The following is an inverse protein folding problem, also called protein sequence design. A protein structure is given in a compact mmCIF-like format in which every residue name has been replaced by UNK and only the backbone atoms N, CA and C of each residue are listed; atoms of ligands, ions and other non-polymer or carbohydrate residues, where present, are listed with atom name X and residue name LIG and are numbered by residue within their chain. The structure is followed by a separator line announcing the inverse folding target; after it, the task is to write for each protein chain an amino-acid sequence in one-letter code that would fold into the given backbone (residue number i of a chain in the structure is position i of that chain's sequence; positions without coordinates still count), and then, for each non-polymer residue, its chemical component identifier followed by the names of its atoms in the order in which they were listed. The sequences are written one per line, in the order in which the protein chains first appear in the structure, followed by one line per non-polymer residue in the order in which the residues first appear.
data_IF_959677841920
#
_entry.id   IF_959677841920
#
_cell.length_a   1.000
_cell.length_b   1.000
_cell.length_c   1.000
_cell.angle_alpha   90.00
_cell.angle_beta   90.00
_cell.angle_gamma   90.00
#
_symmetry.space_group_name_H-M   'P 1'
#
loop_
_entity.id
_entity.type
_entity.pdbx_description
1 polymer ?
#
# COMPACT_ATOMS: atom_id res chain seq x y z
N UNK A 1 -19.35 -30.47 -7.02
CA UNK A 1 -20.06 -31.05 -6.33
C UNK A 1 -20.78 -29.74 -4.97
N UNK A 2 -21.47 -29.38 -5.53
CA UNK A 2 -22.03 -28.18 -4.50
C UNK A 2 -22.62 -29.13 -3.51
N UNK A 3 -21.95 -28.31 -2.27
CA UNK A 3 -22.32 -29.06 -0.68
C UNK A 3 -22.80 -27.80 -0.39
N UNK A 4 -24.38 -27.35 -0.41
CA UNK A 4 -25.20 -26.72 0.08
C UNK A 4 -24.91 -24.80 0.57
N UNK A 5 -24.45 -24.11 -0.82
CA UNK A 5 -24.31 -22.75 -0.27
C UNK A 5 -25.86 -22.03 0.35
N UNK A 6 -26.89 -22.25 -0.86
CA UNK A 6 -28.27 -22.01 -0.98
C UNK A 6 -28.80 -22.40 0.15
N UNK A 7 -28.54 -23.46 1.04
CA UNK A 7 -29.17 -23.46 2.54
C UNK A 7 -28.27 -23.43 3.79
N UNK A 8 -26.63 -23.36 3.53
CA UNK A 8 -26.28 -22.45 4.26
C UNK A 8 -26.44 -20.93 4.53
N UNK A 9 -26.99 -20.48 3.53
CA UNK A 9 -27.96 -18.91 3.01
C UNK A 9 -28.60 -18.62 3.74
N UNK A 10 -29.84 -19.65 3.76
CA UNK A 10 -31.38 -19.67 3.93
C UNK A 10 -31.24 -19.65 5.17
N UNK A 11 -30.09 -20.51 6.09
CA UNK A 11 -30.03 -20.69 7.45
C UNK A 11 -29.59 -19.53 7.96
N UNK A 12 -28.47 -19.24 7.57
CA UNK A 12 -27.21 -18.31 8.71
C UNK A 12 -28.07 -16.64 8.10
N UNK A 13 -28.52 -16.36 7.13
CA UNK A 13 -29.04 -14.72 6.72
C UNK A 13 -29.77 -14.36 7.95
N UNK A 14 -31.22 -15.23 7.87
CA UNK A 14 -32.08 -14.69 8.76
C UNK A 14 -31.92 -14.29 10.34
N UNK A 15 -30.98 -15.30 10.79
CA UNK A 15 -29.93 -15.26 12.10
C UNK A 15 -29.15 -14.00 12.34
N UNK A 16 -28.45 -14.00 10.83
CA UNK A 16 -27.83 -12.59 11.12
C UNK A 16 -28.35 -11.45 11.18
N UNK A 17 -30.00 -11.36 10.26
CA UNK A 17 -30.78 -9.84 10.69
C UNK A 17 -30.64 -9.80 11.37
N UNK A 18 -31.66 -10.81 12.44
CA UNK A 18 -31.89 -10.57 13.84
C UNK A 18 -31.17 -10.29 14.88
N UNK A 19 -29.75 -10.64 14.71
CA UNK A 19 -28.55 -10.42 15.66
C UNK A 19 -28.12 -8.80 15.21
N UNK A 20 -28.11 -8.61 13.78
CA UNK A 20 -27.90 -7.27 13.48
C UNK A 20 -28.76 -6.32 14.04
N UNK A 21 -30.00 -6.78 14.14
CA UNK A 21 -31.10 -5.80 14.81
C UNK A 21 -30.82 -5.38 16.40
N UNK A 22 -30.82 -6.15 16.51
CA UNK A 22 -30.08 -6.11 17.76
C UNK A 22 -28.84 -4.98 18.25
N UNK A 23 -28.47 -5.35 17.26
CA UNK A 23 -26.97 -4.45 17.36
C UNK A 23 -27.31 -3.10 17.43
N UNK A 24 -27.97 -2.67 16.01
CA UNK A 24 -28.33 -1.75 15.69
C UNK A 24 -29.05 -0.69 17.09
N UNK A 25 -30.35 -1.69 17.14
CA UNK A 25 -31.71 -1.51 18.35
C UNK A 25 -30.49 -0.93 19.64
N UNK A 26 -29.05 -1.14 19.65
CA UNK A 26 -28.88 -0.20 20.57
C UNK A 26 -28.18 1.28 20.46
N UNK A 27 -28.66 2.01 19.65
CA UNK A 27 -28.76 3.13 19.29
C UNK A 27 -29.69 3.51 20.74
N UNK A 28 -30.81 3.06 21.11
CA UNK A 28 -31.78 3.73 21.70
C UNK A 28 -31.90 3.29 23.22
N UNK A 29 -30.44 2.77 23.47
CA UNK A 29 -29.76 2.59 24.95
C UNK A 29 -28.77 3.42 25.20
N UNK A 30 -28.60 4.52 24.08
CA UNK A 30 -27.52 5.73 24.39
C UNK A 30 -28.21 6.74 25.15
N UNK A 31 -27.15 7.09 26.44
CA UNK A 31 -27.83 8.59 26.82
C UNK A 31 -26.84 9.64 26.96
N UNK A 32 -26.65 10.45 26.76
CA UNK A 32 -25.94 11.67 27.13
C UNK A 32 -25.59 12.14 28.69
N UNK A 33 -24.92 11.76 28.71
CA UNK A 33 -23.69 12.40 30.90
C UNK A 33 -23.94 13.58 30.25
N UNK A 34 -23.96 14.24 31.44
CA UNK A 34 -23.85 15.70 31.55
C UNK A 34 -21.85 15.84 31.15
N UNK A 35 -21.76 16.75 30.41
CA UNK A 35 -20.34 17.05 29.73
C UNK A 35 -19.98 15.99 28.93
N UNK A 36 -20.10 16.25 27.70
CA UNK A 36 -19.68 15.73 26.35
C UNK A 36 -19.63 14.37 26.31
N UNK A 37 -19.74 13.46 26.84
CA UNK A 37 -19.71 11.81 27.42
C UNK A 37 -20.97 11.22 27.17
N UNK A 38 -20.45 9.64 26.50
CA UNK A 38 -22.04 9.49 25.88
C UNK A 38 -21.89 7.70 26.48
N UNK A 39 -22.66 7.32 27.21
CA UNK A 39 -22.91 5.65 27.60
C UNK A 39 -24.11 5.24 27.31
N UNK A 40 -23.82 3.76 27.40
CA UNK A 40 -24.45 2.62 26.94
C UNK A 40 -25.62 2.28 28.66
N UNK A 41 -26.66 2.68 28.37
CA UNK A 41 -27.52 2.49 29.81
C UNK A 41 -27.92 0.94 29.65
N UNK A 42 -27.12 0.09 29.92
CA UNK A 42 -27.22 -1.17 30.03
C UNK A 42 -26.19 -1.62 31.10
N UNK A 43 -26.75 -1.70 32.61
CA UNK A 43 -26.38 -1.72 33.66
C UNK A 43 -26.31 -2.76 34.35
N UNK A 44 -27.90 -3.77 34.12
CA UNK A 44 -28.02 -4.23 34.82
C UNK A 44 -27.05 -5.34 34.87
N UNK A 45 -26.39 -6.66 35.40
CA UNK A 45 -25.29 -7.94 35.35
C UNK A 45 -26.08 -8.60 34.17
N UNK A 46 -27.09 -9.29 34.07
CA UNK A 46 -27.96 -10.42 33.30
C UNK A 46 -28.04 -9.84 32.08
N UNK A 47 -28.30 -8.31 31.59
CA UNK A 47 -28.62 -7.98 30.52
C UNK A 47 -26.97 -7.64 29.57
N UNK A 48 -25.96 -7.02 30.81
CA UNK A 48 -24.47 -7.02 30.04
C UNK A 48 -24.11 -8.27 29.53
N UNK A 49 -24.83 -9.80 30.32
CA UNK A 49 -24.03 -10.86 30.06
C UNK A 49 -24.74 -11.39 28.85
N UNK A 50 -26.21 -10.79 28.09
CA UNK A 50 -26.70 -11.15 27.01
C UNK A 50 -26.33 -10.62 26.08
N UNK A 51 -25.82 -9.40 26.52
CA UNK A 51 -25.22 -8.52 25.74
C UNK A 51 -24.06 -9.48 24.60
N UNK A 52 -23.07 -9.39 25.73
CA UNK A 52 -21.94 -10.14 25.61
C UNK A 52 -21.54 -11.18 24.41
N UNK A 53 -22.84 -12.25 25.01
CA UNK A 53 -23.20 -13.56 24.13
C UNK A 53 -23.58 -12.78 22.67
N UNK A 54 -24.75 -12.27 22.92
CA UNK A 54 -24.98 -11.68 21.06
C UNK A 54 -24.37 -11.37 20.73
N UNK A 55 -23.39 -10.36 21.36
CA UNK A 55 -22.04 -9.59 20.28
C UNK A 55 -21.34 -10.54 19.41
N UNK A 56 -20.66 -11.58 20.22
CA UNK A 56 -20.16 -12.38 19.99
C UNK A 56 -20.59 -13.49 19.40
N UNK A 57 -21.65 -13.72 19.25
CA UNK A 57 -22.49 -14.68 18.32
C UNK A 57 -22.55 -13.70 16.77
N UNK A 58 -22.91 -12.73 16.51
CA UNK A 58 -22.91 -11.51 15.81
C UNK A 58 -21.74 -11.82 15.01
N UNK A 59 -20.31 -11.41 15.72
CA UNK A 59 -18.93 -11.26 15.43
C UNK A 59 -18.68 -12.64 14.73
N UNK A 60 -19.22 -13.72 15.20
CA UNK A 60 -19.37 -15.11 14.27
C UNK A 60 -19.97 -15.29 13.03
N UNK A 61 -21.01 -14.65 13.62
CA UNK A 61 -21.73 -14.90 12.43
C UNK A 61 -21.37 -14.02 10.40
N UNK A 62 -20.80 -12.54 11.37
CA UNK A 62 -20.13 -11.41 10.53
C UNK A 62 -19.14 -12.23 9.40
N UNK A 63 -18.24 -12.97 10.29
CA UNK A 63 -16.79 -13.83 9.76
C UNK A 63 -17.97 -14.79 9.09
N UNK A 64 -18.12 -15.83 9.57
CA UNK A 64 -19.51 -16.75 8.68
C UNK A 64 -19.97 -16.35 6.97
N UNK A 65 -20.71 -15.38 7.33
CA UNK A 65 -20.80 -14.96 6.13
C UNK A 65 -20.00 -13.86 4.90
N UNK A 66 -18.69 -13.04 5.39
CA UNK A 66 -17.71 -12.73 4.76
C UNK A 66 -17.08 -13.96 3.48
N UNK A 67 -17.07 -15.13 4.42
CA UNK A 67 -16.42 -16.51 3.58
C UNK A 67 -17.25 -16.96 2.64
N UNK A 68 -18.66 -16.33 2.91
CA UNK A 68 -19.73 -16.91 1.94
C UNK A 68 -19.04 -16.00 0.36
N UNK A 69 -18.57 -14.91 0.19
CA UNK A 69 -18.45 -13.91 -0.87
C UNK A 69 -18.32 -14.79 -1.84
N UNK A 70 -17.20 -15.81 -2.09
CA UNK A 70 -16.62 -16.31 -3.11
C UNK A 70 -18.21 -16.97 -4.04
N UNK A 71 -18.97 -17.74 -3.13
CA UNK A 71 -20.21 -18.36 -3.57
C UNK A 71 -20.89 -17.69 -4.32
N UNK A 72 -21.06 -15.67 -4.53
CA UNK A 72 -21.90 -15.11 -5.12
C UNK A 72 -20.95 -14.48 -6.17
N UNK A 73 -20.18 -14.85 -7.40
CA UNK A 73 -19.14 -14.47 -7.94
C UNK A 73 -19.02 -15.13 -9.06
N UNK A 74 -18.68 -15.10 -10.60
CA UNK A 74 -18.32 -16.06 -11.46
C UNK A 74 -19.63 -16.66 -12.06
N UNK A 75 -19.45 -17.43 -12.44
CA UNK A 75 -21.07 -17.84 -13.29
C UNK A 75 -22.21 -17.92 -12.49
N UNK A 76 -22.66 -17.99 -11.52
CA UNK A 76 -23.94 -17.66 -10.95
C UNK A 76 -24.02 -16.56 -10.24
N UNK A 77 -23.17 -15.65 -10.23
CA UNK A 77 -23.54 -14.31 -10.16
C UNK A 77 -24.88 -13.80 -9.73
N UNK A 78 -25.29 -14.27 -11.51
CA UNK A 78 -26.82 -13.28 -11.96
C UNK A 78 -27.71 -14.34 -11.15
N UNK A 79 -27.76 -15.92 -10.88
CA UNK A 79 -28.69 -16.31 -10.12
C UNK A 79 -28.66 -15.88 -8.77
N UNK A 80 -28.03 -15.58 -8.04
CA UNK A 80 -27.74 -15.25 -6.61
C UNK A 80 -27.38 -13.59 -6.56
N UNK A 81 -27.57 -12.99 -7.49
CA UNK A 81 -27.35 -11.51 -7.54
C UNK A 81 -28.01 -10.72 -6.05
N UNK A 82 -29.56 -10.89 -6.40
CA UNK A 82 -30.51 -10.68 -5.01
C UNK A 82 -30.01 -11.00 -3.61
N UNK A 83 -29.92 -12.12 -3.46
CA UNK A 83 -29.33 -12.85 -1.82
C UNK A 83 -27.48 -11.91 -1.79
N UNK A 84 -26.92 -11.52 -2.51
CA UNK A 84 -25.50 -11.18 -2.38
C UNK A 84 -25.70 -10.16 -2.21
N UNK A 85 -26.97 -8.95 -2.61
CA UNK A 85 -26.95 -7.90 -2.86
C UNK A 85 -27.62 -7.52 -1.46
N UNK A 86 -28.95 -8.13 -0.95
CA UNK A 86 -29.34 -8.25 0.10
C UNK A 86 -28.06 -8.41 1.45
N UNK A 87 -27.45 -9.16 1.61
CA UNK A 87 -26.11 -9.02 2.21
C UNK A 87 -25.71 -7.94 2.15
N UNK A 88 -24.85 -7.40 1.02
CA UNK A 88 -24.56 -6.44 1.08
C UNK A 88 -24.83 -5.18 1.51
N UNK A 89 -26.18 -4.67 1.18
CA UNK A 89 -26.97 -3.88 1.82
C UNK A 89 -26.73 -3.61 3.35
N UNK A 90 -26.58 -5.13 3.86
CA UNK A 90 -26.97 -5.30 5.26
C UNK A 90 -25.59 -4.99 6.00
N UNK A 91 -24.66 -5.33 5.01
CA UNK A 91 -22.87 -4.97 5.74
C UNK A 91 -22.92 -4.10 5.60
N UNK A 92 -23.15 -2.49 4.16
CA UNK A 92 -23.11 -1.02 4.07
C UNK A 92 -23.93 -0.55 5.63
N UNK A 93 -24.92 -1.04 5.69
CA UNK A 93 -25.49 -0.76 6.97
C UNK A 93 -25.28 0.09 8.03
N UNK A 94 -24.96 -1.69 8.54
CA UNK A 94 -24.03 -1.73 10.28
C UNK A 94 -22.83 -1.22 10.20
N UNK A 95 -22.59 -1.26 9.14
CA UNK A 95 -20.82 -0.49 8.88
C UNK A 95 -21.26 1.23 8.86
N UNK A 96 -22.09 1.76 8.27
CA UNK A 96 -22.53 2.82 8.96
C UNK A 96 -23.02 2.56 9.69
N UNK A 97 -23.87 2.19 10.51
CA UNK A 97 -24.13 2.84 11.91
C UNK A 97 -22.52 2.41 13.09
N UNK A 98 -21.90 1.77 12.96
CA UNK A 98 -20.81 1.90 13.54
C UNK A 98 -19.92 2.78 13.60
N UNK A 99 -20.29 3.69 12.03
CA UNK A 99 -18.94 4.43 11.60
C UNK A 99 -19.30 5.78 12.66
N UNK A 100 -21.36 5.58 12.55
CA UNK A 100 -22.11 7.14 12.97
C UNK A 100 -21.97 7.06 14.48
N UNK A 101 -22.32 5.80 15.03
CA UNK A 101 -22.37 6.11 16.18
C UNK A 101 -21.28 5.70 17.42
N UNK A 102 -20.31 5.20 16.74
CA UNK A 102 -19.03 5.14 17.59
C UNK A 102 -19.00 4.39 19.03
N UNK A 103 -19.63 3.05 19.18
CA UNK A 103 -19.99 2.48 20.40
C UNK A 103 -18.69 1.78 20.83
N UNK A 104 -17.88 1.82 20.29
CA UNK A 104 -16.30 1.60 20.57
C UNK A 104 -15.54 2.75 21.63
N UNK A 105 -16.36 4.08 21.58
CA UNK A 105 -16.08 4.90 22.44
C UNK A 105 -16.82 5.13 24.18
N UNK A 106 -17.91 4.59 23.98
CA UNK A 106 -19.18 4.32 24.78
C UNK A 106 -18.51 4.06 26.07
N UNK A 107 -18.98 4.74 26.92
CA UNK A 107 -18.27 4.60 28.59
C UNK A 107 -20.02 3.20 28.93
N UNK A 108 -19.61 2.16 29.23
CA UNK A 108 -20.40 0.84 29.57
C UNK A 108 -19.89 0.06 31.21
N UNK A 109 -20.91 0.16 31.31
CA UNK A 109 -21.32 -0.80 33.24
C UNK A 109 -19.72 -1.39 32.86
N UNK A 110 -19.52 -2.13 31.97
CA UNK A 110 -18.48 -3.21 31.95
C UNK A 110 -17.52 -3.51 30.92
N UNK A 111 -16.41 -2.40 31.45
CA UNK A 111 -15.60 -1.60 30.18
C UNK A 111 -14.61 -2.61 29.43
N UNK A 112 -14.20 -3.83 30.85
CA UNK A 112 -13.35 -4.40 30.26
C UNK A 112 -13.60 -6.07 29.15
N UNK A 113 -15.24 -6.11 29.05
CA UNK A 113 -16.16 -7.17 28.60
C UNK A 113 -16.63 -6.82 27.31
N UNK A 114 -17.42 -5.71 27.52
CA UNK A 114 -18.35 -4.80 25.91
C UNK A 114 -17.47 -4.31 25.62
N UNK A 115 -16.71 -3.18 25.46
CA UNK A 115 -15.69 -2.82 25.12
C UNK A 115 -15.12 -3.19 23.62
N UNK A 116 -14.35 -4.27 24.03
CA UNK A 116 -13.79 -5.20 23.12
C UNK A 116 -14.80 -5.63 21.83
N UNK A 117 -16.70 -6.31 22.40
CA UNK A 117 -16.92 -6.81 21.83
C UNK A 117 -17.50 -5.90 20.50
N UNK A 118 -18.12 -4.62 21.38
CA UNK A 118 -18.33 -3.68 20.41
C UNK A 118 -17.41 -3.10 19.14
N UNK A 119 -15.84 -3.18 19.98
CA UNK A 119 -14.84 -3.05 18.62
C UNK A 119 -14.61 -4.26 17.87
N UNK A 120 -15.13 -5.69 17.96
CA UNK A 120 -15.06 -7.24 17.27
C UNK A 120 -16.22 -6.73 16.30
N UNK A 121 -17.56 -6.62 16.54
CA UNK A 121 -18.64 -6.60 15.96
C UNK A 121 -18.57 -5.58 14.33
N UNK A 122 -18.34 -4.31 14.74
CA UNK A 122 -17.69 -3.27 13.87
C UNK A 122 -16.80 -3.76 13.01
N UNK A 123 -15.61 -4.09 13.57
CA UNK A 123 -14.41 -4.55 12.74
C UNK A 123 -14.59 -5.90 11.77
N UNK A 124 -15.43 -6.91 12.20
CA UNK A 124 -15.53 -7.82 11.19
C UNK A 124 -17.09 -7.46 10.54
N UNK A 125 -17.80 -6.50 10.56
CA UNK A 125 -18.69 -6.02 9.84
C UNK A 125 -17.88 -4.92 8.71
N UNK A 126 -16.75 -4.82 8.80
CA UNK A 126 -15.91 -4.30 7.94
C UNK A 126 -15.13 -4.95 6.76
N UNK A 127 -14.92 -6.04 7.65
CA UNK A 127 -13.59 -7.40 6.87
C UNK A 127 -15.29 -8.45 6.51
N UNK A 128 -16.30 -8.50 6.62
CA UNK A 128 -17.48 -9.25 5.92
C UNK A 128 -17.35 -8.19 4.75
N UNK A 129 -17.73 -7.11 5.24
CA UNK A 129 -17.92 -6.28 3.76
C UNK A 129 -16.72 -6.17 2.99
N UNK A 130 -15.33 -6.11 3.32
CA UNK A 130 -14.30 -6.39 2.17
C UNK A 130 -14.17 -7.58 1.78
N UNK A 131 -14.72 -8.80 2.17
CA UNK A 131 -14.75 -9.77 1.45
C UNK A 131 -15.40 -10.14 -0.17
N UNK A 132 -16.47 -8.57 -0.12
CA UNK A 132 -17.21 -8.61 -1.32
C UNK A 132 -16.97 -7.82 -1.77
N UNK A 133 -15.53 -7.60 -1.82
CA UNK A 133 -15.23 -6.08 -2.57
C UNK A 133 -14.62 -6.90 -4.08
N UNK A 134 -15.28 -8.04 -4.04
CA UNK A 134 -14.63 -9.17 -5.59
C UNK A 134 -16.63 -8.72 -6.05
N UNK A 135 -17.38 -9.47 -5.19
CA UNK A 135 -18.87 -8.86 -5.44
C UNK A 135 -19.17 -7.35 -6.39
N UNK A 136 -18.62 -6.72 -5.58
CA UNK A 136 -19.20 -5.23 -6.36
C UNK A 136 -18.03 -5.19 -7.21
N UNK A 137 -16.79 -5.57 -7.72
CA UNK A 137 -15.82 -5.47 -8.97
C UNK A 137 -17.12 -5.85 -9.99
N UNK A 138 -17.38 -7.36 -9.41
CA UNK A 138 -18.66 -7.92 -10.83
C UNK A 138 -20.09 -7.20 -10.87
N UNK A 139 -20.20 -6.99 -9.72
CA UNK A 139 -21.69 -5.83 -9.94
C UNK A 139 -20.91 -4.67 -10.93
N UNK A 140 -20.18 -3.94 -10.72
CA UNK A 140 -19.84 -3.03 -11.57
C UNK A 140 -19.29 -3.28 -13.04
N UNK A 141 -19.30 -4.39 -13.59
CA UNK A 141 -18.98 -4.60 -14.09
C UNK A 141 -20.05 -4.98 -15.08
N UNK A 142 -21.36 -5.57 -14.55
CA UNK A 142 -22.85 -5.89 -14.97
C UNK A 142 -23.69 -5.01 -14.86
N UNK A 143 -23.41 -3.94 -14.34
CA UNK A 143 -24.07 -2.68 -14.26
C UNK A 143 -24.46 -2.30 -15.52
N UNK A 144 -25.82 -2.44 -16.27
CA UNK A 144 -26.53 -1.51 -17.18
C UNK A 144 -26.83 -0.06 -16.24
N UNK A 145 -27.41 0.73 -16.81
CA UNK A 145 -28.02 2.19 -16.55
C UNK A 145 -29.60 2.47 -15.88
N UNK A 146 -30.13 0.96 -15.10
CA UNK A 146 -30.69 1.17 -14.31
C UNK A 146 -30.35 0.78 -12.76
N UNK A 147 -29.15 0.08 -12.48
CA UNK A 147 -28.57 -0.33 -11.33
C UNK A 147 -27.13 0.45 -11.33
N UNK A 148 -27.06 1.39 -11.69
CA UNK A 148 -26.05 2.51 -11.71
C UNK A 148 -26.25 3.43 -10.22
N UNK A 149 -27.31 3.19 -9.88
CA UNK A 149 -27.31 4.39 -8.53
C UNK A 149 -27.46 3.49 -7.07
N UNK A 150 -27.58 2.53 -7.51
CA UNK A 150 -27.34 1.63 -6.23
C UNK A 150 -26.16 0.98 -5.86
N UNK A 151 -25.31 0.65 -6.71
CA UNK A 151 -24.37 0.58 -7.01
C UNK A 151 -23.15 1.65 -6.42
N UNK A 152 -23.97 2.90 -6.68
CA UNK A 152 -22.60 3.94 -6.30
C UNK A 152 -22.92 4.43 -5.11
N UNK A 153 -24.34 3.71 -4.69
CA UNK A 153 -24.27 4.24 -3.37
C UNK A 153 -24.38 3.40 -2.01
N UNK A 154 -23.95 2.31 -2.82
CA UNK A 154 -23.29 1.31 -2.03
C UNK A 154 -21.74 1.74 -1.58
N UNK A 155 -21.01 1.58 -2.55
CA UNK A 155 -19.38 1.97 -2.64
C UNK A 155 -19.40 3.27 -1.85
N UNK A 156 -20.30 4.24 -2.42
CA UNK A 156 -20.23 5.48 -1.63
C UNK A 156 -20.46 5.77 0.10
N UNK A 157 -21.24 4.74 0.09
CA UNK A 157 -21.45 4.37 1.72
C UNK A 157 -20.97 3.62 2.67
N UNK A 158 -19.53 2.84 1.88
CA UNK A 158 -18.76 2.09 2.84
C UNK A 158 -17.79 3.21 2.51
N UNK A 159 -17.39 3.90 1.94
CA UNK A 159 -16.06 4.63 1.63
C UNK A 159 -16.41 5.71 3.02
N UNK A 160 -17.87 6.48 3.27
CA UNK A 160 -17.90 7.55 4.17
C UNK A 160 -18.08 6.99 5.49
N UNK A 161 -18.27 5.45 5.48
CA UNK A 161 -18.32 4.96 6.74
C UNK A 161 -17.18 4.20 7.29
N UNK A 162 -16.07 3.95 6.44
CA UNK A 162 -14.37 4.08 6.48
C UNK A 162 -13.80 4.82 7.01
N UNK A 163 -13.82 6.35 6.07
CA UNK A 163 -12.90 7.13 6.34
C UNK A 163 -12.79 7.81 7.58
N UNK A 164 -14.07 8.39 8.43
CA UNK A 164 -13.62 8.85 9.65
C UNK A 164 -12.83 7.55 10.58
N UNK A 165 -12.69 6.22 10.39
CA UNK A 165 -12.35 5.25 11.23
C UNK A 165 -10.39 5.04 10.75
N UNK A 166 -10.09 5.92 9.59
CA UNK A 166 -8.70 6.15 9.80
C UNK A 166 -8.36 7.72 10.36
N UNK A 167 -8.06 7.17 11.66
CA UNK A 167 -7.67 8.24 12.79
C UNK A 167 -6.60 8.15 13.80
N UNK A 168 -5.79 8.01 14.45
CA UNK A 168 -5.08 7.89 15.37
C UNK A 168 -5.80 7.37 16.72
N UNK A 169 -7.12 8.20 16.79
CA UNK A 169 -7.98 8.17 18.14
C UNK A 169 -8.60 6.59 17.88
N UNK A 170 -8.38 6.00 16.93
CA UNK A 170 -9.46 4.55 16.81
C UNK A 170 -8.82 3.37 17.49
N UNK A 171 -9.63 2.53 18.14
CA UNK A 171 -8.84 1.46 18.13
C UNK A 171 -8.11 0.82 16.84
N UNK A 172 -7.32 0.22 17.09
CA UNK A 172 -6.55 -0.22 15.96
C UNK A 172 -6.73 -1.43 15.18
N UNK A 173 -7.23 -2.51 15.81
CA UNK A 173 -8.29 -3.17 15.22
C UNK A 173 -9.37 -2.87 13.90
N UNK A 174 -9.94 -1.59 14.52
CA UNK A 174 -11.18 -0.89 13.87
C UNK A 174 -10.50 -0.10 12.38
N UNK A 175 -8.87 0.48 12.78
CA UNK A 175 -8.18 1.38 11.75
C UNK A 175 -7.78 0.65 10.85
N UNK A 176 -7.39 -0.90 11.40
CA UNK A 176 -7.00 -1.97 10.13
C UNK A 176 -8.06 -2.66 9.31
N UNK A 177 -8.97 -2.85 9.96
CA UNK A 177 -10.36 -3.28 9.04
C UNK A 177 -10.79 -2.04 8.14
N UNK A 178 -10.66 -0.86 8.67
CA UNK A 178 -11.16 0.06 7.73
C UNK A 178 -10.07 0.80 6.43
N UNK A 179 -9.04 0.05 6.62
CA UNK A 179 -7.95 0.60 5.65
C UNK A 179 -8.10 -0.75 4.85
N UNK A 180 -8.27 -1.78 5.22
CA UNK A 180 -8.61 -3.11 4.09
C UNK A 180 -9.46 -2.94 3.88
N UNK A 181 -10.19 -2.54 3.94
CA UNK A 181 -11.63 -2.39 3.03
C UNK A 181 -11.50 -1.24 1.99
N UNK A 182 -10.98 -0.06 2.69
CA UNK A 182 -10.79 1.01 1.54
C UNK A 182 -9.26 0.63 0.53
N UNK A 183 -8.76 0.20 0.85
CA UNK A 183 -7.47 -0.86 0.04
C UNK A 183 -8.05 -1.43 -0.89
N UNK A 184 -9.08 -2.46 -0.60
CA UNK A 184 -10.07 -3.67 -0.91
C UNK A 184 -11.29 -2.96 -2.30
N UNK A 185 -12.14 -2.13 -2.31
CA UNK A 185 -12.54 -0.84 -3.12
C UNK A 185 -11.77 -0.66 -3.88
N UNK A 186 -10.86 0.03 -3.64
CA UNK A 186 -10.13 0.94 -4.98
C UNK A 186 -9.03 0.13 -5.43
N UNK A 187 -8.86 -0.87 -4.80
CA UNK A 187 -8.25 -1.90 -6.13
C UNK A 187 -8.73 -3.04 -6.63
N UNK A 188 -9.66 -3.39 -6.37
CA UNK A 188 -10.43 -4.56 -7.05
C UNK A 188 -11.98 -3.55 -7.96
N UNK A 189 -12.73 -2.72 -7.26
CA UNK A 189 -13.89 -1.84 -7.91
C UNK A 189 -13.02 -0.52 -8.74
N UNK A 190 -12.41 -0.14 -8.33
CA UNK A 190 -11.31 1.24 -9.43
C UNK A 190 -12.84 1.95 -9.93
N UNK A 191 -13.60 2.27 -8.86
CA UNK A 191 -14.74 3.68 -9.31
C UNK A 191 -14.31 4.93 -9.69
N UNK A 192 -14.24 5.23 -10.43
CA UNK A 192 -13.89 6.50 -11.08
C UNK A 192 -14.35 7.49 -10.04
N UNK A 193 -15.76 7.71 -9.63
CA UNK A 193 -16.31 8.66 -9.10
C UNK A 193 -15.69 8.94 -7.39
N UNK A 194 -14.82 7.71 -6.94
CA UNK A 194 -14.23 8.20 -5.64
C UNK A 194 -13.63 9.61 -5.52
N UNK A 195 -13.10 9.81 -6.42
CA UNK A 195 -12.03 11.63 -6.43
C UNK A 195 -13.45 12.65 -6.00
N UNK A 196 -14.19 12.58 -6.43
CA UNK A 196 -15.58 13.15 -6.42
C UNK A 196 -16.47 13.02 -4.88
N UNK A 197 -16.08 12.22 -4.43
CA UNK A 197 -17.10 11.65 -2.90
C UNK A 197 -16.28 13.44 -1.75
N UNK A 198 -17.34 13.34 -1.09
CA UNK A 198 -16.64 14.20 0.04
C UNK A 198 -16.05 13.71 1.41
N UNK A 199 -16.49 12.46 1.71
CA UNK A 199 -15.13 11.65 2.25
C UNK A 199 -13.79 11.54 1.85
N UNK A 200 -13.80 11.93 0.48
CA UNK A 200 -11.80 11.97 0.05
C UNK A 200 -11.28 13.61 0.42
N UNK A 201 -10.39 13.38 1.30
CA UNK A 201 -10.04 14.57 1.53
C UNK A 201 -9.71 16.06 1.09
N UNK A 202 -10.13 17.25 0.97
CA UNK A 202 -10.63 18.47 0.27
C UNK A 202 -9.74 18.76 -0.55
N UNK A 203 -8.58 18.70 -0.43
CA UNK A 203 -7.17 18.65 -1.29
C UNK A 203 -7.87 17.77 -2.79
N UNK A 204 -8.29 16.89 -2.80
CA UNK A 204 -9.09 16.29 -4.47
C UNK A 204 -10.44 16.35 -5.27
N UNK A 205 -10.62 18.08 -4.46
CA UNK A 205 -12.16 18.68 -4.78
C UNK A 205 -11.98 19.95 -5.53
N UNK A 206 -10.59 20.14 -6.29
CA UNK A 206 -10.97 21.14 -7.06
C UNK A 206 -11.12 21.15 -8.92
N UNK A 207 -11.88 21.28 -9.53
CA UNK A 207 -12.78 22.23 -10.78
C UNK A 207 -13.41 21.17 -11.92
N UNK A 208 -14.70 21.79 -11.51
CA UNK A 208 -16.18 22.01 -12.20
C UNK A 208 -16.52 20.89 -13.25
N UNK A 209 -17.42 20.75 -13.30
CA UNK A 209 -18.59 20.60 -14.16
C UNK A 209 -18.50 19.83 -15.62
N UNK A 210 -19.58 18.74 -15.28
CA UNK A 210 -19.91 17.61 -16.50
C UNK A 210 -20.40 16.84 -15.92
N UNK A 211 -21.61 16.23 -16.05
CA UNK A 211 -22.68 14.91 -16.30
C UNK A 211 -21.68 14.02 -16.81
N UNK A 212 -21.47 12.48 -16.21
CA UNK A 212 -20.41 11.68 -16.97
C UNK A 212 -21.24 10.25 -16.29
N UNK A 213 -22.00 9.48 -17.86
CA UNK A 213 -22.25 8.08 -17.28
C UNK A 213 -20.86 7.45 -16.96
N UNK A 214 -20.90 6.22 -16.42
CA UNK A 214 -19.70 5.44 -15.82
C UNK A 214 -19.66 3.85 -16.57
N UNK A 215 -18.55 3.65 -17.26
CA UNK A 215 -18.16 2.21 -17.92
C UNK A 215 -17.06 2.38 -17.89
N UNK A 216 -16.81 0.57 -17.42
CA UNK A 216 -15.62 -0.16 -17.79
C UNK A 216 -15.24 -0.04 -18.57
N UNK A 217 -13.41 -0.31 -18.91
CA UNK A 217 -12.73 -0.36 -20.00
C UNK A 217 -12.48 1.27 -20.65
N UNK A 218 -12.47 2.60 -19.79
CA UNK A 218 -12.54 3.75 -21.06
C UNK A 218 -11.89 4.03 -21.79
N UNK A 219 -11.58 4.02 -23.07
CA UNK A 219 -10.65 4.59 -23.79
C UNK A 219 -9.46 5.78 -23.25
N UNK A 220 -8.53 5.53 -23.87
CA UNK A 220 -6.95 6.58 -22.99
C UNK A 220 -8.02 7.97 -22.71
N UNK A 221 -8.96 8.44 -23.60
CA UNK A 221 -9.28 9.74 -23.65
C UNK A 221 -10.28 10.01 -22.45
N UNK A 222 -10.82 8.60 -21.30
CA UNK A 222 -11.84 8.90 -20.62
C UNK A 222 -11.53 9.07 -18.89
N UNK A 223 -10.28 8.32 -19.10
CA UNK A 223 -9.75 8.07 -17.99
C UNK A 223 -9.73 9.57 -16.76
N UNK A 224 -9.72 11.13 -17.68
CA UNK A 224 -9.60 12.01 -16.38
C UNK A 224 -8.08 12.16 -16.02
N UNK A 225 -7.50 11.83 -17.05
CA UNK A 225 -5.77 12.29 -16.87
C UNK A 225 -5.19 13.49 -15.71
N UNK A 226 -5.98 14.15 -16.53
CA UNK A 226 -5.38 15.42 -15.86
C UNK A 226 -5.92 15.70 -14.60
N UNK A 227 -7.18 15.27 -14.39
CA UNK A 227 -7.90 15.29 -12.89
C UNK A 227 -7.29 14.19 -11.75
N UNK A 228 -6.37 13.42 -12.02
CA UNK A 228 -6.03 12.27 -11.27
C UNK A 228 -4.43 12.76 -11.43
N UNK A 229 -3.68 13.41 -11.81
CA UNK A 229 -2.41 13.98 -12.19
C UNK A 229 -2.21 15.20 -11.08
N UNK A 230 -3.42 16.04 -11.08
CA UNK A 230 -3.37 17.31 -10.07
C UNK A 230 -4.11 16.92 -8.98
N UNK A 231 -4.67 15.73 -8.74
CA UNK A 231 -5.35 15.05 -7.38
C UNK A 231 -4.13 14.52 -7.15
N UNK A 232 -3.17 13.59 -7.59
CA UNK A 232 -2.18 13.30 -6.90
C UNK A 232 -0.57 13.70 -6.40
N UNK A 233 -0.89 14.90 -7.44
CA UNK A 233 0.14 15.83 -7.12
C UNK A 233 -0.03 16.35 -5.74
N UNK A 234 -1.12 16.94 -5.83
CA UNK A 234 -1.72 17.67 -4.59
C UNK A 234 -1.45 16.94 -3.20
N UNK A 235 -1.83 15.34 -3.28
CA UNK A 235 -1.84 14.50 -2.02
C UNK A 235 -0.43 14.26 -1.88
N UNK A 236 0.35 14.17 -2.69
CA UNK A 236 1.76 14.26 -3.07
C UNK A 236 2.46 15.37 -1.86
N UNK A 237 2.08 16.57 -2.06
CA UNK A 237 2.60 17.95 -2.22
C UNK A 237 2.24 18.01 -0.32
N UNK A 238 1.02 17.26 0.16
CA UNK A 238 0.66 17.67 1.42
C UNK A 238 1.45 16.51 2.11
N UNK A 239 1.68 15.33 1.78
CA UNK A 239 2.05 14.33 2.56
C UNK A 239 3.50 14.20 2.81
N UNK A 240 4.44 15.18 1.61
CA UNK A 240 5.60 15.33 1.49
C UNK A 240 6.43 16.80 2.17
N UNK A 241 5.16 17.91 2.51
CA UNK A 241 5.48 19.31 2.82
C UNK A 241 6.67 19.17 4.24
N UNK A 242 6.95 18.44 4.95
CA UNK A 242 7.91 18.63 6.10
C UNK A 242 9.04 18.28 5.60
N UNK A 243 9.45 17.11 4.60
CA UNK A 243 10.21 16.12 3.76
C UNK A 243 10.98 17.27 2.83
N UNK A 244 9.94 17.84 1.43
CA UNK A 244 10.34 18.84 0.82
C UNK A 244 11.16 19.96 1.35
N UNK A 245 11.07 20.79 3.32
CA UNK A 245 11.48 21.93 3.58
C UNK A 245 12.66 21.25 4.06
N UNK A 246 13.50 20.12 4.07
CA UNK A 246 14.78 19.50 4.47
C UNK A 246 15.72 19.56 3.44
N UNK A 247 15.13 20.18 2.27
CA UNK A 247 16.20 20.46 0.94
C UNK A 247 17.24 21.27 1.18
N UNK A 248 16.26 22.44 1.90
CA UNK A 248 16.81 23.81 2.48
C UNK A 248 18.31 23.63 3.13
N UNK A 249 18.18 22.53 4.26
CA UNK A 249 18.85 22.48 5.50
C UNK A 249 19.69 21.46 5.94
N UNK A 250 19.98 21.53 4.41
CA UNK A 250 21.81 20.47 4.18
C UNK A 250 22.87 21.58 4.17
N UNK A 251 22.52 22.81 3.90
CA UNK A 251 24.07 23.23 3.54
C UNK A 251 24.05 23.85 5.41
N UNK A 252 23.15 23.70 6.54
CA UNK A 252 22.85 24.09 7.60
C UNK A 252 24.30 23.85 8.45
N UNK A 253 25.57 23.97 8.56
CA UNK A 253 26.54 23.41 9.23
C UNK A 253 26.38 23.00 10.62
N UNK A 254 26.46 21.84 11.11
CA UNK A 254 27.06 21.42 12.92
C UNK A 254 25.90 21.75 13.82
N UNK A 255 24.80 21.84 13.85
CA UNK A 255 23.83 21.95 14.87
C UNK A 255 23.06 20.54 14.82
N UNK A 256 23.71 19.30 16.10
CA UNK A 256 23.16 18.33 16.32
C UNK A 256 22.28 18.19 16.75
N UNK A 257 20.95 19.14 17.09
CA UNK A 257 19.26 19.02 17.47
C UNK A 257 18.86 19.23 16.46
N UNK A 258 18.67 20.01 15.14
CA UNK A 258 18.34 19.04 14.20
C UNK A 258 18.11 17.88 13.64
N UNK A 259 19.12 17.28 13.64
CA UNK A 259 19.55 15.99 12.39
C UNK A 259 18.03 14.77 13.36
N UNK A 260 18.07 14.70 14.85
CA UNK A 260 17.17 13.70 14.81
C UNK A 260 15.96 13.95 14.91
N UNK A 261 15.05 14.91 13.95
CA UNK A 261 13.95 15.58 13.24
C UNK A 261 13.80 15.31 12.29
N UNK A 262 14.89 15.41 11.44
CA UNK A 262 15.38 15.40 10.01
C UNK A 262 14.95 13.80 10.05
N UNK A 263 15.60 12.78 10.65
CA UNK A 263 15.94 11.50 10.70
C UNK A 263 14.39 11.15 10.84
N UNK A 264 13.45 11.65 12.19
CA UNK A 264 12.41 11.48 11.98
C UNK A 264 11.35 11.52 10.90
N UNK A 265 11.37 12.89 10.13
CA UNK A 265 10.50 13.15 8.85
C UNK A 265 10.97 12.16 7.68
N UNK A 266 12.60 11.81 7.28
CA UNK A 266 12.98 10.68 6.66
C UNK A 266 11.85 9.24 6.79
N UNK A 267 12.03 8.74 8.43
CA UNK A 267 11.33 7.85 8.81
C UNK A 267 9.94 7.66 8.33
N UNK A 268 9.21 8.45 8.53
CA UNK A 268 7.74 8.62 8.77
C UNK A 268 7.65 8.69 7.03
N UNK A 269 8.31 9.55 6.09
CA UNK A 269 7.44 9.91 4.69
C UNK A 269 8.09 8.78 3.56
N UNK A 270 9.49 8.64 3.66
CA UNK A 270 10.11 7.83 2.85
C UNK A 270 9.33 5.94 2.68
N UNK A 271 8.88 5.41 3.88
CA UNK A 271 7.84 4.21 3.53
C UNK A 271 7.04 4.52 3.35
N UNK A 272 6.00 5.42 2.92
CA UNK A 272 4.85 5.97 2.30
C UNK A 272 4.54 6.16 0.65
N UNK A 273 5.75 6.77 0.66
CA UNK A 273 6.37 7.23 -1.19
C UNK A 273 6.73 5.84 -1.44
N UNK A 274 7.76 4.78 -0.59
CA UNK A 274 7.92 3.74 -1.04
C UNK A 274 6.24 2.88 -1.52
N UNK A 275 5.59 2.37 -0.83
CA UNK A 275 4.43 2.12 -0.67
C UNK A 275 3.16 2.36 -2.17
N UNK A 276 3.23 3.77 -2.09
CA UNK A 276 2.81 4.11 -3.04
C UNK A 276 3.27 4.34 -4.40
N UNK A 277 4.88 3.84 -5.03
CA UNK A 277 5.55 3.56 -5.99
C UNK A 277 5.09 2.23 -6.02
N UNK A 278 5.26 1.12 -5.20
CA UNK A 278 5.18 -0.04 -5.41
C UNK A 278 3.41 -0.51 -5.50
N UNK A 279 2.30 0.33 -5.15
CA UNK A 279 1.07 -0.01 -5.28
C UNK A 279 1.03 0.53 -6.96
N UNK A 280 1.89 0.99 -7.61
CA UNK A 280 1.69 1.54 -9.28
C UNK A 280 2.88 0.55 -9.90
N UNK A 281 3.36 -0.17 -9.36
CA UNK A 281 4.45 -1.28 -10.21
C UNK A 281 3.95 -2.07 -11.14
N UNK A 282 2.68 -2.38 -11.21
CA UNK A 282 2.03 -3.55 -12.40
C UNK A 282 1.05 -2.56 -12.56
N UNK A 283 1.06 -0.93 -12.99
CA UNK A 283 0.11 -0.77 -13.65
C UNK A 283 0.80 0.05 -15.37
N UNK A 284 -0.11 0.98 -15.99
CA UNK A 284 0.04 0.98 -17.07
C UNK A 284 1.10 2.61 -17.02
N UNK A 285 1.90 2.37 -18.43
CA UNK A 285 3.10 3.69 -18.34
C UNK A 285 2.59 5.03 -18.07
N UNK A 286 0.97 5.15 -18.44
CA UNK A 286 0.45 6.69 -17.74
C UNK A 286 0.70 6.65 -16.40
N UNK A 287 0.22 5.44 -15.66
CA UNK A 287 -0.27 5.68 -14.38
C UNK A 287 1.08 5.95 -13.56
N UNK A 288 2.30 5.00 -13.90
CA UNK A 288 3.41 5.47 -13.68
C UNK A 288 4.37 6.81 -13.84
N UNK A 289 3.64 7.34 -15.00
CA UNK A 289 4.13 8.69 -15.52
C UNK A 289 3.77 9.44 -14.86
N UNK A 290 2.18 9.61 -14.29
CA UNK A 290 2.12 10.43 -13.47
C UNK A 290 2.96 10.56 -11.99
N UNK A 291 2.25 9.29 -11.59
CA UNK A 291 3.39 9.22 -10.22
C UNK A 291 4.96 9.88 -10.11
N UNK A 292 5.90 9.32 -11.04
CA UNK A 292 7.04 9.90 -10.81
C UNK A 292 7.03 11.50 -11.16
N UNK A 293 6.14 11.90 -12.02
CA UNK A 293 6.04 13.22 -12.02
C UNK A 293 5.53 14.05 -10.74
N UNK A 294 4.57 13.24 -9.69
CA UNK A 294 4.56 14.15 -8.24
C UNK A 294 5.49 13.66 -7.69
N UNK A 295 6.36 12.93 -7.25
CA UNK A 295 7.46 11.82 -6.73
C UNK A 295 8.64 13.22 -7.09
N UNK A 296 9.03 13.75 -8.20
CA UNK A 296 10.17 14.22 -8.75
C UNK A 296 11.32 15.11 -7.84
N UNK A 297 10.11 15.61 -6.89
CA UNK A 297 10.85 16.55 -6.01
C UNK A 297 11.09 15.93 -4.82
N UNK A 298 10.35 15.01 -4.23
CA UNK A 298 11.14 14.56 -3.22
C UNK A 298 12.71 12.70 -3.64
N UNK A 299 12.29 12.49 -4.63
CA UNK A 299 13.10 12.00 -5.16
C UNK A 299 14.57 12.67 -5.00
N UNK A 300 14.68 14.17 -5.89
CA UNK A 300 15.70 14.82 -5.57
C UNK A 300 16.16 15.14 -4.24
N UNK A 301 15.09 15.62 -3.12
CA UNK A 301 15.58 15.67 -1.98
C UNK A 301 16.17 14.64 -1.43
N UNK A 302 15.46 13.44 -1.13
CA UNK A 302 16.16 11.82 -1.03
C UNK A 302 17.64 11.84 -1.62
N UNK A 303 17.74 12.25 -3.09
CA UNK A 303 19.42 11.84 -3.47
C UNK A 303 20.38 13.05 -2.73
N UNK A 304 19.61 14.63 -2.31
CA UNK A 304 20.53 15.54 -1.60
C UNK A 304 20.54 15.04 -0.29
N UNK A 305 19.48 14.32 0.24
CA UNK A 305 19.93 14.33 2.14
C UNK A 305 20.86 12.84 2.13
N UNK A 306 20.85 11.78 0.91
CA UNK A 306 21.75 10.62 1.37
C UNK A 306 23.14 11.03 1.64
N UNK A 307 24.21 11.80 1.08
CA UNK A 307 25.23 12.32 1.85
C UNK A 307 25.22 12.11 2.75
N UNK A 308 24.31 12.89 3.66
CA UNK A 308 24.12 13.43 5.02
C UNK A 308 24.03 12.35 5.71
N UNK A 309 23.46 11.03 5.80
CA UNK A 309 22.98 10.22 6.47
C UNK A 309 23.93 8.94 6.22
N UNK A 310 24.76 9.31 4.75
CA UNK A 310 25.47 7.64 4.37
C UNK A 310 25.83 6.82 5.99
N UNK A 311 26.10 7.57 6.65
CA UNK A 311 27.11 6.85 8.09
C UNK A 311 25.80 6.67 8.94
N UNK A 312 24.64 6.64 9.10
CA UNK A 312 23.46 6.36 9.70
C UNK A 312 22.75 5.32 8.82
N UNK A 313 23.13 4.01 9.52
CA UNK A 313 22.61 2.62 8.86
C UNK A 313 21.30 2.86 8.74
N UNK A 314 20.73 3.04 9.21
CA UNK A 314 18.89 2.73 9.50
C UNK A 314 18.13 3.88 8.56
N UNK A 315 18.85 4.98 8.57
CA UNK A 315 18.38 6.01 7.75
C UNK A 315 18.58 5.90 6.35
N UNK A 316 20.05 5.55 6.08
CA UNK A 316 20.25 4.88 4.81
C UNK A 316 19.63 3.71 4.14
N UNK A 317 18.93 2.71 5.04
CA UNK A 317 18.47 1.72 4.92
C UNK A 317 17.02 1.86 4.05
N UNK A 318 16.52 2.74 5.00
CA UNK A 318 14.85 3.13 4.13
C UNK A 318 15.22 4.31 3.15
N UNK A 319 16.14 4.74 2.74
CA UNK A 319 16.73 5.64 1.80
C UNK A 319 16.79 4.97 0.44
N UNK A 320 18.00 3.77 0.67
CA UNK A 320 17.98 2.74 -0.70
C UNK A 320 16.60 1.99 -0.81
N UNK A 321 15.68 1.14 0.20
CA UNK A 321 14.21 1.07 -0.25
C UNK A 321 13.82 1.74 -1.02
N UNK A 322 13.54 2.98 -0.82
CA UNK A 322 13.21 4.13 -1.80
C UNK A 322 13.56 4.10 -2.81
N UNK A 323 14.48 4.12 -3.08
CA UNK A 323 15.64 3.84 -4.11
C UNK A 323 15.38 2.61 -5.00
N UNK A 324 15.74 1.78 -4.35
CA UNK A 324 15.23 0.43 -5.04
C UNK A 324 14.43 0.36 -5.83
N UNK A 325 12.81 0.73 -5.08
CA UNK A 325 11.79 0.88 -5.33
C UNK A 325 11.41 1.64 -6.86
N UNK A 326 11.92 2.65 -6.77
CA UNK A 326 12.10 3.45 -7.76
C UNK A 326 12.71 2.90 -8.97
N UNK A 327 13.68 2.34 -8.89
CA UNK A 327 14.73 1.46 -10.04
C UNK A 327 13.70 0.45 -10.64
N UNK A 328 13.01 -0.57 -9.52
CA UNK A 328 12.48 -1.54 -9.96
C UNK A 328 11.09 -1.06 -11.34
N UNK A 329 10.51 0.20 -10.70
CA UNK A 329 8.92 0.31 -10.87
C UNK A 329 9.04 1.77 -11.86
N UNK A 330 9.86 2.58 -12.05
CA UNK A 330 9.75 3.92 -12.66
C UNK A 330 11.13 4.11 -13.00
N UNK A 331 12.20 3.53 -13.22
CA UNK A 331 13.61 3.67 -13.49
C UNK A 331 13.14 4.27 -15.14
N UNK A 332 12.34 3.53 -16.13
CA UNK A 332 11.97 4.31 -17.08
C UNK A 332 11.65 5.58 -17.38
N UNK A 333 10.60 5.52 -16.35
CA UNK A 333 9.96 7.36 -16.10
C UNK A 333 11.13 8.26 -15.98
N UNK A 334 11.96 7.96 -15.03
CA UNK A 334 13.35 8.56 -14.08
C UNK A 334 14.16 8.91 -15.52
N UNK A 335 14.31 8.27 -16.43
CA UNK A 335 15.30 8.46 -17.63
C UNK A 335 16.74 8.31 -17.28
N UNK A 336 17.16 7.91 -18.37
CA UNK A 336 18.92 7.06 -18.27
C UNK A 336 19.77 8.32 -17.55
N UNK A 337 19.25 9.56 -18.12
CA UNK A 337 20.43 10.85 -17.91
C UNK A 337 20.61 10.62 -16.03
N UNK A 338 19.16 10.71 -15.12
CA UNK A 338 19.22 10.83 -13.97
C UNK A 338 19.34 9.64 -13.26
N UNK A 339 19.02 8.70 -13.83
CA UNK A 339 19.17 7.06 -13.69
C UNK A 339 20.64 7.44 -13.02
N UNK A 340 21.65 7.45 -14.14
CA UNK A 340 23.03 7.52 -14.31
C UNK A 340 23.41 7.90 -12.94
N UNK A 341 22.90 9.84 -12.70
CA UNK A 341 23.39 10.08 -11.65
C UNK A 341 23.35 10.22 -10.38
N UNK A 342 22.25 9.02 -10.32
CA UNK A 342 22.17 8.26 -9.16
C UNK A 342 22.90 7.31 -8.56
N UNK A 343 22.54 6.31 -9.47
CA UNK A 343 24.46 5.10 -9.75
C UNK A 343 25.63 5.58 -9.09
N UNK A 344 25.60 6.88 -10.06
CA UNK A 344 27.41 7.35 -9.87
C UNK A 344 27.46 8.10 -8.47
N UNK A 345 26.48 8.54 -8.22
CA UNK A 345 26.36 8.67 -6.50
C UNK A 345 26.37 8.00 -5.56
N UNK A 346 26.27 7.01 -5.84
CA UNK A 346 25.84 6.15 -4.98
C UNK A 346 27.40 4.84 -5.07
N UNK A 347 27.93 4.68 -6.12
CA UNK A 347 29.08 4.17 -6.33
C UNK A 347 30.09 4.96 -5.64
N UNK A 348 30.01 6.55 -5.96
CA UNK A 348 31.56 7.43 -5.44
C UNK A 348 31.30 6.94 -4.44
N UNK A 349 29.69 7.09 -3.69
CA UNK A 349 29.97 7.71 -1.96
C UNK A 349 29.93 6.17 -0.96
N UNK A 350 29.77 4.67 -1.31
CA UNK A 350 29.76 3.34 -0.56
C UNK A 350 31.62 2.95 -1.15
N UNK A 351 32.59 3.47 -0.16
CA UNK A 351 33.93 3.50 -0.44
C UNK A 351 34.06 1.74 0.10
N UNK A 352 35.37 1.59 -0.20
CA UNK A 352 35.05 0.22 0.92
C UNK A 352 35.36 0.35 2.31
N UNK A 353 36.15 1.68 2.90
CA UNK A 353 35.98 1.65 4.45
C UNK A 353 34.16 1.85 4.68
N UNK A 354 33.46 1.99 4.17
CA UNK A 354 31.83 2.49 4.18
C UNK A 354 31.23 0.96 3.89
N UNK A 355 32.16 0.61 3.15
CA UNK A 355 31.37 -0.93 3.38
C UNK A 355 31.34 -1.98 4.06
N UNK A 356 33.02 -2.33 4.75
CA UNK A 356 33.61 -2.79 5.47
C UNK A 356 33.01 -2.21 6.81
N UNK A 357 32.56 -1.51 7.18
CA UNK A 357 31.96 -0.80 8.21
C UNK A 357 30.30 -1.10 8.14
N UNK A 358 29.68 -1.35 7.39
CA UNK A 358 28.29 -1.82 7.18
C UNK A 358 27.90 -3.50 7.33
N UNK A 359 28.74 -3.88 6.83
CA UNK A 359 29.30 -5.60 7.19
C UNK A 359 29.64 -5.84 8.33
N UNK A 360 30.37 -4.96 9.11
CA UNK A 360 30.37 -5.75 10.20
C UNK A 360 29.91 -6.40 11.27
N UNK A 361 28.68 -6.47 11.13
CA UNK A 361 27.29 -7.08 12.43
C UNK A 361 26.76 -7.52 11.44
N UNK A 362 26.30 -8.75 11.22
CA UNK A 362 25.38 -10.04 10.26
C UNK A 362 23.90 -9.51 11.00
N UNK A 363 23.14 -9.05 10.33
CA UNK A 363 21.43 -9.18 10.61
C UNK A 363 21.64 -7.39 10.93
N UNK A 364 22.35 -6.50 10.67
CA UNK A 364 22.25 -5.39 10.91
C UNK A 364 21.80 -4.28 9.97
N UNK A 365 21.52 -2.90 10.39
CA UNK A 365 20.84 -2.61 9.47
C UNK A 365 22.02 -1.94 8.34
N UNK A 366 23.23 -1.84 8.60
CA UNK A 366 24.65 -2.20 7.73
C UNK A 366 24.35 -3.26 6.75
N UNK A 367 24.34 -4.43 6.75
CA UNK A 367 24.04 -5.53 6.21
C UNK A 367 22.98 -5.05 5.03
N UNK A 368 21.95 -4.68 5.11
CA UNK A 368 20.69 -4.49 4.91
C UNK A 368 20.81 -3.38 3.65
N UNK A 369 21.60 -2.08 3.66
CA UNK A 369 22.27 -1.25 3.15
C UNK A 369 22.94 -2.14 1.83
N UNK A 370 24.03 -2.94 2.66
CA UNK A 370 24.97 -2.91 1.02
C UNK A 370 23.84 -4.12 0.17
N UNK A 371 22.74 -4.63 0.83
CA UNK A 371 22.15 -5.92 0.39
C UNK A 371 21.13 -4.70 -1.07
N UNK A 372 20.60 -4.04 -0.32
CA UNK A 372 19.52 -2.78 -1.24
C UNK A 372 20.54 -2.22 -2.28
N UNK A 373 22.11 -1.85 -2.05
CA UNK A 373 22.53 -0.99 -2.97
C UNK A 373 22.66 -2.55 -4.07
N UNK A 374 23.25 -3.84 -3.72
CA UNK A 374 23.44 -4.57 -4.64
C UNK A 374 22.50 -4.83 -5.58
N UNK A 375 21.19 -4.55 -5.07
CA UNK A 375 20.22 -5.20 -5.34
C UNK A 375 19.65 -3.86 -6.68
N UNK A 376 20.33 -2.74 -6.41
CA UNK A 376 19.75 -1.68 -7.08
C UNK A 376 21.27 -1.86 -8.56
N UNK A 377 22.24 -2.70 -8.19
CA UNK A 377 23.01 -2.53 -9.38
C UNK A 377 22.61 -3.54 -10.18
N UNK A 378 22.20 -4.75 -9.91
CA UNK A 378 21.26 -5.70 -10.03
C UNK A 378 20.62 -5.44 -11.16
N UNK A 379 19.08 -4.42 -10.81
CA UNK A 379 18.04 -4.06 -11.60
C UNK A 379 18.98 -3.29 -12.75
N UNK A 380 20.08 -2.17 -12.47
CA UNK A 380 20.74 -1.51 -13.86
C UNK A 380 21.52 -2.46 -15.00
N UNK A 381 22.83 -3.60 -14.55
CA UNK A 381 23.21 -4.71 -15.42
C UNK A 381 22.13 -5.28 -16.03
N UNK A 382 20.55 -5.43 -16.12
CA UNK A 382 19.85 -6.17 -16.83
C UNK A 382 19.33 -5.42 -17.50
N UNK A 383 19.79 -3.95 -17.35
CA UNK A 383 18.83 -3.15 -18.55
C UNK A 383 19.28 -3.75 -19.61
N UNK A 384 18.20 -4.36 -20.93
CA UNK A 384 19.09 -4.07 -22.59
C UNK A 384 19.12 -2.79 -23.01
N UNK A 385 20.72 -2.50 -23.76
CA UNK A 385 20.86 -1.88 -24.47
C UNK A 385 22.38 -1.33 -24.09
N UNK A 386 22.64 -0.03 -24.36
CA UNK A 386 23.85 0.77 -24.00
C UNK A 386 24.07 1.60 -22.88
N UNK A 387 23.30 1.97 -22.46
CA UNK A 387 22.81 3.40 -21.71
C UNK A 387 23.77 2.86 -20.41
N UNK A 388 23.33 1.83 -19.84
CA UNK A 388 24.45 1.56 -18.23
C UNK A 388 25.32 0.78 -18.12
N UNK A 389 25.60 0.54 -19.79
CA UNK A 389 27.58 -0.36 -20.03
C UNK A 389 28.33 0.33 -19.10
N UNK A 390 28.67 1.46 -19.24
CA UNK A 390 30.02 2.21 -19.23
C UNK A 390 30.02 2.18 -17.84
N UNK A 391 28.85 2.52 -16.50
CA UNK A 391 28.77 1.49 -15.14
C UNK A 391 29.56 -0.06 -14.97
N UNK A 392 29.68 -1.21 -15.82
CA UNK A 392 30.15 -2.35 -15.58
C UNK A 392 31.62 -2.66 -15.08
N UNK A 393 32.20 -1.80 -15.29
CA UNK A 393 34.08 -1.95 -14.97
C UNK A 393 33.62 -1.41 -13.02
N UNK A 394 33.35 -0.30 -13.14
CA UNK A 394 33.07 0.20 -11.79
C UNK A 394 32.68 -0.60 -10.82
N UNK A 395 31.32 -1.41 -11.46
CA UNK A 395 30.06 -2.18 -10.84
C UNK A 395 31.64 -3.40 -9.90
N UNK A 396 31.99 -3.85 -11.19
CA UNK A 396 32.96 -5.05 -11.05
C UNK A 396 34.27 -4.77 -10.39
N UNK A 397 34.71 -3.65 -10.43
CA UNK A 397 35.70 -2.94 -9.16
C UNK A 397 34.96 -3.41 -7.29
N UNK A 398 33.93 -2.79 -7.71
CA UNK A 398 32.76 -2.65 -6.64
C UNK A 398 32.90 -4.17 -5.86
N UNK A 399 32.56 -5.08 -6.70
CA UNK A 399 32.37 -6.43 -6.50
C UNK A 399 33.43 -6.94 -5.99
N UNK A 400 34.70 -6.79 -6.78
CA UNK A 400 35.72 -7.97 -6.53
C UNK A 400 37.01 -7.03 -5.35
N UNK A 401 36.84 -6.26 -5.61
CA UNK A 401 37.65 -5.07 -4.86
C UNK A 401 37.98 -4.71 -3.60
N UNK A 402 35.89 -4.29 -3.50
CA UNK A 402 35.59 -3.36 -1.97
C UNK A 402 34.73 -4.59 -1.28
N UNK A 403 33.67 -5.29 -2.23
CA UNK A 403 32.62 -6.25 -1.38
C UNK A 403 33.65 -7.52 -0.97
N UNK A 404 34.17 -8.07 -2.09
CA UNK A 404 34.71 -9.49 -2.09
C UNK A 404 35.47 -9.97 -0.42
N UNK A 405 36.42 -9.33 -0.73
CA UNK A 405 37.81 -9.06 0.52
C UNK A 405 37.06 -8.87 2.13
N UNK A 406 35.71 -8.21 1.66
CA UNK A 406 35.29 -8.51 3.28
C UNK A 406 34.11 -9.30 3.88
N UNK A 407 33.49 -10.07 2.41
CA UNK A 407 32.91 -11.09 2.80
C UNK A 407 33.44 -12.50 2.78
N UNK A 408 34.51 -12.47 1.98
CA UNK A 408 35.19 -13.61 2.26
C UNK A 408 36.04 -14.29 3.42
N UNK A 409 36.56 -13.08 4.57
CA UNK A 409 37.22 -13.10 5.99
C UNK A 409 36.07 -13.20 6.25
N UNK A 410 34.77 -12.83 6.68
CA UNK A 410 34.12 -13.12 7.63
C UNK A 410 32.90 -13.45 7.14
N UNK A 411 31.74 -14.02 8.08
CA UNK A 411 30.45 -14.23 7.29
C UNK A 411 29.21 -13.93 7.28
N UNK A 412 28.58 -13.14 6.43
CA UNK A 412 27.69 -11.95 5.76
C UNK A 412 27.12 -13.27 4.59
N UNK A 413 26.01 -14.44 5.00
CA UNK A 413 25.35 -14.76 3.75
C UNK A 413 24.44 -13.56 2.99
N UNK A 414 23.87 -13.16 3.41
CA UNK A 414 23.17 -12.45 2.61
C UNK A 414 23.91 -11.30 1.69
N UNK A 415 24.69 -10.54 2.23
CA UNK A 415 25.11 -9.84 1.39
C UNK A 415 26.17 -10.73 0.48
N UNK A 416 26.86 -11.87 0.44
CA UNK A 416 27.47 -12.75 -0.45
C UNK A 416 26.67 -13.08 -1.56
N UNK A 417 24.83 -13.41 -1.16
CA UNK A 417 23.93 -14.16 -1.97
C UNK A 417 23.78 -13.00 -2.81
N UNK A 418 23.86 -11.73 -2.70
CA UNK A 418 23.47 -10.22 -3.20
C UNK A 418 24.55 -10.09 -4.50
N UNK A 419 25.74 -10.16 -3.80
CA UNK A 419 26.91 -10.20 -4.09
C UNK A 419 27.18 -10.95 -5.69
N UNK A 420 26.97 -12.46 -5.42
CA UNK A 420 26.90 -13.55 -6.61
C UNK A 420 25.78 -13.29 -7.24
N UNK A 421 24.12 -12.98 -7.03
CA UNK A 421 23.35 -12.67 -7.66
C UNK A 421 23.69 -11.61 -8.87
N UNK A 422 24.27 -10.42 -8.03
CA UNK A 422 24.95 -9.27 -9.48
C UNK A 422 25.82 -10.14 -10.10
N UNK A 423 27.18 -10.80 -9.60
CA UNK A 423 27.91 -11.08 -10.66
C UNK A 423 27.60 -12.25 -11.53
N UNK A 424 26.23 -12.70 -11.36
CA UNK A 424 25.86 -14.06 -12.23
C UNK A 424 24.88 -12.71 -13.02
N UNK A 425 24.08 -12.18 -12.83
CA UNK A 425 23.58 -11.36 -13.84
C UNK A 425 24.65 -10.09 -14.45
N UNK A 426 25.33 -9.70 -13.99
CA UNK A 426 26.58 -9.30 -15.09
C UNK A 426 26.66 -10.45 -16.35
N UNK A 427 27.32 -11.63 -15.66
CA UNK A 427 27.93 -12.69 -16.66
C UNK A 427 26.43 -12.70 -17.78
N UNK A 428 25.36 -13.07 -16.89
CA UNK A 428 24.32 -13.86 -18.37
C UNK A 428 24.10 -12.52 -18.97
N UNK A 429 23.66 -11.42 -18.71
CA UNK A 429 22.99 -10.36 -19.48
C UNK A 429 24.45 -9.74 -20.89
N UNK A 430 25.40 -9.61 -19.83
CA UNK A 430 26.42 -8.74 -20.45
C UNK A 430 27.56 -9.70 -20.69
N UNK A 431 27.69 -11.09 -20.71
CA UNK A 431 28.70 -11.47 -21.19
C UNK A 431 29.79 -11.61 -22.49
N UNK A 432 29.30 -11.09 -23.05
CA UNK A 432 29.93 -9.74 -24.59
C UNK A 432 31.14 -8.71 -23.90
N UNK A 433 31.08 -8.38 -23.10
CA UNK A 433 31.64 -7.19 -22.57
C UNK A 433 33.12 -8.21 -22.13
N UNK A 434 33.01 -9.98 -21.53
CA UNK A 434 33.97 -10.52 -21.09
C UNK A 434 34.59 -10.93 -22.22
N UNK A 435 34.30 -11.78 -23.30
CA UNK A 435 34.53 -12.55 -24.84
C UNK A 435 33.70 -11.33 -25.45
N UNK A 436 34.63 -10.48 -25.96
CA UNK A 436 35.18 -9.78 -27.47
C UNK A 436 35.18 -10.87 -28.61
N UNK A 437 34.63 -10.31 -29.71
CA UNK A 437 34.36 -11.10 -30.75
C UNK A 437 35.40 -11.35 -31.70
N UNK A 438 36.91 -11.87 -31.02
CA UNK A 438 38.07 -12.00 -31.95
C UNK A 438 38.67 -12.98 -31.76
N UNK A 439 37.84 -13.97 -32.50
CA UNK A 439 38.09 -15.21 -32.76
C UNK A 439 37.59 -16.00 -33.47
N UNK A 440 36.66 -15.42 -34.72
CA UNK A 440 35.43 -15.95 -35.88
C UNK A 440 36.18 -15.93 -36.66
N UNK A 441 36.89 -14.82 -36.79
CA UNK A 441 37.35 -14.49 -38.67
C UNK A 441 38.44 -15.12 -39.30
N UNK A 442 39.29 -16.35 -38.58
CA UNK A 442 40.55 -16.82 -39.11
C UNK A 442 40.25 -18.31 -38.71
N UNK A 443 39.17 -18.44 -39.79
CA UNK A 443 39.60 -19.77 -40.81
C UNK A 443 39.48 -19.61 -42.04
N UNK A 444 40.76 -19.77 -42.26
CA UNK A 444 40.92 -19.44 -43.64
C UNK A 444 40.32 -21.15 -44.58
N UNK A 445 40.01 -20.69 -45.33
CA UNK A 445 39.32 -21.51 -46.36
C UNK A 445 40.91 -22.36 -46.74
N UNK A 446 41.06 -23.10 -46.06
CA UNK A 446 41.81 -24.62 -46.62
C UNK A 446 41.08 -25.81 -47.32
N UNK A 447 40.77 -25.60 -48.70
CA UNK A 447 40.70 -26.86 -49.58
C UNK A 447 40.97 -27.82 -49.09
N UNK A 448 39.95 -29.16 -48.70
CA UNK A 448 39.54 -30.30 -49.20
C UNK A 448 38.31 -30.38 -48.99
#
# INVERSE_FOLDING_TARGET
MELLPSHAFSTLFPVLQENLDVYMGLQQFIVNSSGSSRSLNITAENDCRRLHCSLRDLSSLLQAVGRLAEYFIGEVFAARFNDALAVVERLVEVTCYGSRTTLYDLETAVPSVLKPDLTDVHAQALAALQAYSHWLAQFYSEVHSQNQSQFINLVTSAVDASSPLISAKVPEKLLLSACHLMVSITSTVRPVFLVNLPACPEHLQHDHNGTSDPQTSTRESEQQWHTRSSSHASLLAALTREYRILRGTVNATHRQPNLDNMKAVIQQTLPVLKDMVDSISSESTKSRQICYQSLQESVQVSLNLFPVFIQQADVTDEMLAFFLILFQALRVQMGVAFTGQIIHTFLSMFTREQLAASILHEGSAGCRVVQKFLKILQVVVQEPGQAFKPFLPSILSLCMEQVYPVVAERPSPDVKAEMFELLYQILHQNWRYFFKTSGLNHCPKRSC
#
